data_IF_912279767209
#
_entry.id   IF_912279767209
#
_cell.length_a   1.000
_cell.length_b   1.000
_cell.length_c   1.000
_cell.angle_alpha   90.00
_cell.angle_beta   90.00
_cell.angle_gamma   90.00
#
_symmetry.space_group_name_H-M   'P 1'
#
loop_
_entity.id
_entity.type
_entity.pdbx_description
1 polymer ?
#
# COMPACT_ATOMS: atom_id res chain seq x y z
N UNK A 1 -4.21 -15.19 9.24
CA UNK A 1 -3.32 -16.31 10.02
C UNK A 1 -4.01 -16.05 11.25
N UNK A 2 -4.22 -17.26 12.25
CA UNK A 2 -4.67 -17.49 13.15
C UNK A 2 -3.52 -16.91 14.41
N UNK A 3 -3.73 -16.06 15.60
CA UNK A 3 -3.00 -15.70 16.04
C UNK A 3 -3.33 -16.70 17.72
N UNK A 4 -2.71 -17.20 18.03
CA UNK A 4 -2.77 -17.59 19.15
C UNK A 4 -3.12 -16.78 20.20
N UNK A 5 -4.69 -17.58 21.10
CA UNK A 5 -5.27 -16.26 21.96
C UNK A 5 -4.15 -16.08 23.09
N UNK A 6 -3.73 -15.14 23.60
CA UNK A 6 -2.98 -14.38 24.54
C UNK A 6 -4.19 -13.42 25.26
N UNK A 7 -4.07 -13.01 26.99
CA UNK A 7 -4.98 -12.05 27.80
C UNK A 7 -4.14 -10.80 27.55
N UNK A 8 -3.77 -10.65 26.67
CA UNK A 8 -2.58 -9.07 26.36
C UNK A 8 -2.88 -8.03 25.57
N UNK A 9 -2.34 -6.53 25.41
CA UNK A 9 -2.85 -5.47 24.99
C UNK A 9 -2.04 -6.04 23.63
N UNK A 10 -1.39 -6.50 23.29
CA UNK A 10 -0.03 -6.84 21.90
C UNK A 10 -1.33 -7.68 21.39
N UNK A 11 -1.54 -8.71 22.01
CA UNK A 11 -1.88 -9.49 21.69
C UNK A 11 -3.38 -8.74 20.40
N UNK A 12 -4.22 -8.43 21.55
CA UNK A 12 -5.31 -7.33 20.99
C UNK A 12 -5.16 -6.72 19.52
N UNK A 13 -4.07 -5.46 19.64
CA UNK A 13 -3.44 -4.88 18.66
C UNK A 13 -3.20 -5.80 17.73
N UNK A 14 -2.47 -7.14 17.58
CA UNK A 14 -2.14 -7.94 16.85
C UNK A 14 -3.25 -8.37 15.80
N UNK A 15 -4.19 -9.13 16.46
CA UNK A 15 -5.40 -9.66 16.48
C UNK A 15 -6.43 -8.40 15.43
N UNK A 16 -6.21 -7.41 15.88
CA UNK A 16 -7.15 -5.90 15.44
C UNK A 16 -6.84 -6.03 13.65
N UNK A 17 -4.96 -6.10 13.93
CA UNK A 17 -4.72 -6.01 12.68
C UNK A 17 -4.51 -6.78 11.68
N UNK A 18 -4.36 -8.33 12.23
CA UNK A 18 -4.17 -9.19 10.97
C UNK A 18 -4.88 -10.24 10.72
N UNK A 19 -6.06 -10.39 12.05
CA UNK A 19 -7.12 -11.11 11.68
C UNK A 19 -8.60 -10.53 11.48
N UNK A 20 -9.11 -9.50 12.17
CA UNK A 20 -10.37 -8.63 12.10
C UNK A 20 -10.49 -7.97 10.95
N UNK A 21 -9.53 -6.57 11.08
CA UNK A 21 -9.71 -5.76 9.93
C UNK A 21 -9.50 -6.31 8.80
N UNK A 22 -8.66 -7.27 8.35
CA UNK A 22 -9.12 -7.73 6.57
C UNK A 22 -10.43 -8.64 6.64
N UNK A 23 -11.13 -8.99 7.74
CA UNK A 23 -12.35 -9.75 7.76
C UNK A 23 -13.51 -8.48 7.49
N UNK A 24 -12.77 -7.61 8.64
CA UNK A 24 -14.42 -6.59 8.43
C UNK A 24 -14.01 -5.96 7.21
N UNK A 25 -12.93 -5.37 6.47
CA UNK A 25 -12.75 -5.28 5.01
C UNK A 25 -13.42 -5.87 3.72
N UNK A 26 -13.77 -7.36 4.22
CA UNK A 26 -13.99 -8.57 3.60
C UNK A 26 -16.01 -8.06 3.51
N UNK A 27 -16.06 -7.96 4.55
CA UNK A 27 -17.68 -7.30 5.00
C UNK A 27 -17.96 -6.28 4.57
N UNK A 28 -17.26 -5.07 4.58
CA UNK A 28 -17.09 -3.69 4.50
C UNK A 28 -17.14 -4.00 2.71
N UNK A 29 -16.70 -4.55 1.76
CA UNK A 29 -17.04 -4.77 0.43
C UNK A 29 -18.63 -5.08 -0.46
N UNK A 30 -19.30 -5.32 0.66
CA UNK A 30 -20.90 -5.34 0.38
C UNK A 30 -21.53 -4.27 0.08
N UNK A 31 -21.12 -3.25 0.94
CA UNK A 31 -21.61 -1.53 0.86
C UNK A 31 -21.24 -0.47 -0.17
N UNK A 32 -20.37 -1.28 -0.48
CA UNK A 32 -19.53 -0.44 -1.84
C UNK A 32 -19.10 0.68 -1.80
N UNK A 33 -19.62 2.18 -2.15
CA UNK A 33 -19.84 3.79 -1.89
C UNK A 33 -20.36 3.86 -0.33
N UNK A 34 -21.55 2.78 -0.15
CA UNK A 34 -22.01 3.53 0.92
C UNK A 34 -21.24 3.56 2.44
N UNK A 35 -21.54 4.73 3.24
CA UNK A 35 -21.11 5.25 4.66
C UNK A 35 -21.80 3.62 5.72
N UNK A 36 -20.76 3.27 6.54
CA UNK A 36 -20.99 2.34 6.86
C UNK A 36 -20.60 2.78 8.54
N UNK A 37 -21.55 2.15 9.76
CA UNK A 37 -20.80 2.14 11.65
C UNK A 37 -19.91 0.59 11.70
N UNK A 38 -18.70 1.01 11.83
CA UNK A 38 -17.31 0.56 11.89
C UNK A 38 -17.83 -0.71 12.98
N UNK A 39 -18.12 -0.26 13.94
CA UNK A 39 -18.62 -0.67 15.11
C UNK A 39 -20.01 -1.39 14.91
N UNK A 40 -20.57 -2.07 14.15
CA UNK A 40 -21.56 -2.82 14.08
C UNK A 40 -21.20 -4.46 13.56
N UNK A 41 -19.86 -3.90 12.42
CA UNK A 41 -19.30 -4.97 11.66
C UNK A 41 -18.35 -5.57 12.71
N UNK A 42 -17.49 -4.55 13.30
CA UNK A 42 -16.56 -5.48 14.29
C UNK A 42 -17.10 -6.11 15.36
N UNK A 43 -18.39 -5.32 15.78
CA UNK A 43 -19.08 -6.14 17.38
C UNK A 43 -19.73 -7.34 16.83
N UNK A 44 -20.43 -8.02 15.91
CA UNK A 44 -20.60 -9.08 15.04
C UNK A 44 -19.38 -9.96 15.00
N UNK A 45 -17.79 -9.31 14.57
CA UNK A 45 -17.04 -10.36 14.01
C UNK A 45 -16.21 -10.61 15.13
N UNK A 46 -16.43 -9.94 16.84
CA UNK A 46 -15.72 -10.23 18.05
C UNK A 46 -16.59 -11.24 18.42
N UNK A 47 -17.90 -11.26 18.42
CA UNK A 47 -18.91 -12.28 19.09
C UNK A 47 -18.95 -13.30 18.46
N UNK A 48 -18.73 -13.82 17.02
CA UNK A 48 -18.10 -14.79 16.15
C UNK A 48 -17.06 -15.11 16.65
N UNK A 49 -15.70 -14.16 17.20
CA UNK A 49 -14.08 -14.95 17.23
C UNK A 49 -14.55 -15.51 18.43
N UNK A 50 -14.64 -14.68 19.76
CA UNK A 50 -14.48 -14.45 20.88
C UNK A 50 -15.43 -15.48 21.92
N UNK A 51 -14.95 -15.91 22.48
CA UNK A 51 -16.53 -15.92 23.55
C UNK A 51 -16.69 -14.88 24.46
N UNK A 52 -17.87 -14.81 25.04
CA UNK A 52 -18.25 -13.59 26.04
C UNK A 52 -17.28 -13.55 27.40
N UNK A 53 -16.39 -14.89 27.42
CA UNK A 53 -15.40 -14.75 28.58
C UNK A 53 -14.17 -14.44 28.33
N UNK A 54 -13.40 -14.45 27.24
CA UNK A 54 -12.48 -14.02 26.40
C UNK A 54 -12.78 -12.37 26.73
N UNK A 55 -13.80 -11.34 25.87
CA UNK A 55 -14.16 -10.42 25.89
C UNK A 55 -14.14 -9.33 26.96
N UNK A 56 -14.84 -10.57 28.06
CA UNK A 56 -14.79 -9.60 29.38
C UNK A 56 -13.32 -9.47 30.49
N UNK A 57 -12.62 -10.34 29.81
CA UNK A 57 -10.87 -10.64 31.08
C UNK A 57 -10.55 -8.93 30.86
N UNK A 58 -10.22 -8.58 31.83
CA UNK A 58 -9.75 -7.64 32.05
C UNK A 58 -7.98 -7.55 32.38
N UNK A 59 -7.27 -6.79 31.33
CA UNK A 59 -5.73 -6.47 30.55
C UNK A 59 -5.62 -5.52 31.34
N UNK A 60 -4.50 -5.27 32.07
CA UNK A 60 -3.23 -4.25 32.90
C UNK A 60 -3.26 -3.22 31.99
N UNK A 61 -3.00 -1.81 31.82
CA UNK A 61 -1.79 -1.36 31.50
C UNK A 61 -0.81 -0.81 31.68
N UNK A 62 0.55 -0.83 30.52
CA UNK A 62 1.64 -1.04 31.07
C UNK A 62 2.37 0.30 31.88
N UNK A 63 1.70 0.73 31.97
CA UNK A 63 1.78 2.44 32.38
C UNK A 63 1.05 2.94 33.31
N UNK A 64 0.42 2.24 33.75
CA UNK A 64 -0.91 2.40 35.25
C UNK A 64 -1.48 1.23 35.73
N UNK A 65 -1.83 1.35 36.66
CA UNK A 65 -3.11 0.26 37.84
C UNK A 65 -4.09 0.49 37.27
N UNK A 66 -4.70 0.56 35.91
CA UNK A 66 -5.99 0.77 35.63
C UNK A 66 -5.71 -0.46 34.27
N UNK A 67 -7.11 -1.55 34.85
CA UNK A 67 -7.18 -2.32 33.66
C UNK A 67 -8.43 -2.23 32.70
N UNK A 68 -8.59 -2.48 31.95
CA UNK A 68 -9.92 -2.38 30.44
C UNK A 68 -10.08 -3.87 30.26
N UNK A 69 -11.30 -3.65 29.46
CA UNK A 69 -12.15 -5.31 29.07
C UNK A 69 -11.56 -5.18 27.74
N UNK A 70 -11.37 -6.66 27.64
CA UNK A 70 -10.04 -6.72 25.83
C UNK A 70 -11.78 -6.49 24.96
N UNK A 71 -12.84 -6.37 25.02
CA UNK A 71 -13.84 -5.54 24.11
C UNK A 71 -13.42 -4.10 24.07
N UNK A 72 -13.39 -3.50 25.41
CA UNK A 72 -13.10 -1.89 25.26
C UNK A 72 -11.73 -1.50 24.43
N UNK A 73 -10.82 -2.70 24.96
CA UNK A 73 -9.55 -2.52 23.99
C UNK A 73 -9.44 -2.62 22.15
N UNK A 74 -10.06 -3.62 22.06
CA UNK A 74 -10.95 -3.88 20.50
C UNK A 74 -11.24 -2.91 20.23
N UNK A 75 -12.43 -2.51 20.77
CA UNK A 75 -12.87 -1.34 20.40
C UNK A 75 -12.37 0.00 20.34
N UNK A 76 -10.89 0.30 20.84
CA UNK A 76 -10.25 1.62 20.93
C UNK A 76 -9.07 0.99 19.30
N UNK A 77 -8.42 -0.23 19.14
CA UNK A 77 -7.98 -0.72 18.16
C UNK A 77 -8.72 -0.94 16.77
N UNK A 78 -9.57 -1.29 16.71
CA UNK A 78 -10.23 -1.52 15.44
C UNK A 78 -10.28 0.06 14.55
N UNK A 79 -11.02 1.02 15.22
CA UNK A 79 -10.98 2.19 14.50
C UNK A 79 -9.78 3.33 14.18
N UNK A 80 -8.86 2.77 15.18
CA UNK A 80 -7.49 3.76 15.32
C UNK A 80 -6.77 2.86 13.93
N UNK A 81 -6.72 1.59 14.03
CA UNK A 81 -5.80 0.72 13.07
C UNK A 81 -6.78 1.19 11.61
N UNK A 82 -7.94 0.92 11.57
CA UNK A 82 -8.67 1.19 10.34
C UNK A 82 -7.93 2.30 9.92
N UNK A 83 -8.08 3.86 10.38
CA UNK A 83 -8.00 5.03 10.15
C UNK A 83 -6.11 5.28 9.78
N UNK A 84 -5.47 4.62 11.02
CA UNK A 84 -3.96 5.09 10.71
C UNK A 84 -3.47 4.19 9.23
N UNK A 85 -3.81 3.21 8.97
CA UNK A 85 -3.51 2.21 8.04
C UNK A 85 -3.94 2.11 6.87
N UNK A 86 -5.51 3.41 6.80
CA UNK A 86 -6.15 3.96 5.42
C UNK A 86 -6.87 2.80 5.06
N UNK A 87 -7.18 1.79 5.76
CA UNK A 87 -8.21 0.55 5.60
C UNK A 87 -9.41 1.29 5.08
N UNK A 88 -9.94 2.17 5.58
CA UNK A 88 -11.31 3.07 5.23
C UNK A 88 -11.10 4.45 5.15
N UNK A 89 -11.83 5.23 4.65
CA UNK A 89 -12.13 6.67 5.23
C UNK A 89 -13.06 6.81 6.59
N UNK A 90 -12.13 7.74 7.53
CA UNK A 90 -13.33 8.19 8.37
C UNK A 90 -14.00 9.30 7.92
N UNK A 91 -15.38 9.46 8.54
CA UNK A 91 -16.61 10.69 8.11
C UNK A 91 -16.54 11.02 9.24
N UNK A 92 -16.15 10.07 10.44
CA UNK A 92 -16.88 11.05 11.72
C UNK A 92 -17.60 10.35 12.15
N UNK A 93 -18.08 10.71 13.98
CA UNK A 93 -18.94 9.80 14.41
C UNK A 93 -18.38 8.33 14.40
N UNK A 94 -17.87 7.72 13.99
CA UNK A 94 -17.91 6.61 13.78
C UNK A 94 -18.22 5.35 12.84
N UNK A 95 -18.86 6.34 11.80
CA UNK A 95 -18.66 6.26 10.03
C UNK A 95 -17.44 6.29 9.53
N UNK A 96 -17.48 5.15 9.05
CA UNK A 96 -16.22 4.95 7.88
C UNK A 96 -17.21 4.31 6.52
N UNK A 97 -16.27 5.06 5.10
CA UNK A 97 -16.84 4.05 3.85
C UNK A 97 -15.18 3.10 3.77
N UNK A 98 -15.73 2.75 2.49
CA UNK A 98 -14.76 2.04 1.80
C UNK A 98 -14.36 2.78 0.79
N UNK A 99 -12.44 3.26 0.69
CA UNK A 99 -11.82 4.17 0.49
C UNK A 99 -11.99 3.20 -1.22
N UNK A 100 -12.62 4.39 -2.43
CA UNK A 100 -12.49 3.91 -3.12
C UNK A 100 -11.41 3.18 -4.14
N UNK A 101 -11.07 2.35 -4.88
CA UNK A 101 -10.01 1.84 -5.36
C UNK A 101 -9.55 3.33 -6.30
N UNK A 102 -9.98 3.83 -6.78
CA UNK A 102 -9.82 5.30 -7.47
C UNK A 102 -9.36 5.93 -6.76
N UNK A 103 -9.74 6.41 -5.36
CA UNK A 103 -9.13 7.35 -4.42
C UNK A 103 -7.75 6.65 -3.53
N UNK A 104 -7.76 5.44 -3.78
CA UNK A 104 -6.58 4.36 -3.02
C UNK A 104 -5.65 4.47 -3.95
N UNK A 105 -5.89 4.45 -5.32
CA UNK A 105 -4.64 5.01 -6.61
C UNK A 105 -4.63 6.44 -6.56
N UNK A 106 -5.47 7.20 -6.37
CA UNK A 106 -5.25 8.48 -6.50
C UNK A 106 -4.13 9.11 -5.18
N UNK A 107 -4.43 8.45 -4.19
CA UNK A 107 -4.03 9.32 -2.66
C UNK A 107 -2.21 8.19 -2.64
N UNK A 108 -2.05 6.68 -3.33
CA UNK A 108 -0.78 6.14 -3.11
C UNK A 108 0.07 6.86 -4.08
N UNK A 109 -0.92 7.32 -5.49
CA UNK A 109 0.06 8.33 -6.38
C UNK A 109 0.11 10.19 -5.84
N UNK A 110 -0.85 10.42 -5.13
CA UNK A 110 -1.00 11.51 -4.67
C UNK A 110 -0.03 11.96 -3.45
N UNK A 111 0.16 10.92 -2.46
CA UNK A 111 1.49 11.25 -1.46
C UNK A 111 2.66 11.32 -1.72
N UNK A 112 2.98 10.29 -3.57
CA UNK A 112 4.06 10.67 -3.70
C UNK A 112 4.58 12.27 -4.50
N UNK A 113 3.47 13.01 -4.91
CA UNK A 113 3.05 14.35 -5.08
C UNK A 113 3.30 15.01 -3.95
N UNK A 114 4.54 15.52 -3.27
CA UNK A 114 4.89 16.46 -2.65
C UNK A 114 6.13 16.78 -3.29
N UNK A 115 5.93 17.60 -4.54
CA UNK A 115 6.92 18.04 -5.74
C UNK A 115 7.79 19.18 -4.63
N UNK A 116 7.48 19.51 -3.38
CA UNK A 116 8.35 20.77 -2.72
C UNK A 116 9.47 20.04 -1.25
N UNK A 117 9.22 18.31 -1.37
CA UNK A 117 10.27 17.78 -0.95
C UNK A 117 11.23 17.20 -1.76
N UNK A 118 13.25 17.45 -0.84
CA UNK A 118 14.02 17.52 -1.57
C UNK A 118 14.22 15.81 -1.22
N UNK A 119 13.67 15.30 -1.04
CA UNK A 119 13.93 14.15 -0.40
C UNK A 119 14.42 13.05 -1.36
N UNK A 120 15.68 12.06 -0.74
CA UNK A 120 16.35 11.31 -1.49
C UNK A 120 15.39 10.05 -1.67
N UNK A 121 15.15 9.30 -3.04
CA UNK A 121 14.24 8.27 -3.07
C UNK A 121 14.83 6.89 -4.09
N UNK A 122 13.94 5.94 -4.29
CA UNK A 122 14.32 5.23 -5.21
C UNK A 122 13.45 5.17 -6.48
N UNK A 123 13.61 5.48 -7.69
CA UNK A 123 13.42 5.19 -8.72
C UNK A 123 12.92 3.97 -9.18
N UNK A 124 12.13 2.80 -9.53
CA UNK A 124 12.19 1.18 -9.75
C UNK A 124 11.12 1.59 -11.12
N UNK A 125 12.24 0.32 -12.09
CA UNK A 125 11.10 -0.36 -13.24
C UNK A 125 10.77 -1.29 -13.21
N UNK A 126 9.37 -2.28 -13.30
CA UNK A 126 8.55 -3.66 -13.44
C UNK A 126 8.26 -3.64 -14.61
N UNK A 127 8.16 -5.04 -15.27
CA UNK A 127 7.19 -5.39 -15.74
C UNK A 127 6.63 -7.00 -15.30
N UNK A 128 6.02 -7.62 -16.46
CA UNK A 128 5.98 -9.15 -15.53
C UNK A 128 6.33 -10.23 -16.89
N UNK A 129 6.87 -11.35 -16.47
CA UNK A 129 7.89 -12.14 -16.95
C UNK A 129 7.18 -12.77 -18.17
N UNK A 130 6.17 -12.65 -18.40
CA UNK A 130 5.57 -13.10 -20.01
C UNK A 130 5.37 -12.22 -20.92
N UNK A 131 5.73 -10.41 -20.66
CA UNK A 131 5.33 -9.71 -21.60
C UNK A 131 7.05 -8.77 -21.95
N UNK A 132 7.75 -9.64 -20.92
CA UNK A 132 9.22 -9.01 -21.14
C UNK A 132 9.70 -9.42 -22.29
N UNK A 133 10.53 -8.22 -22.84
CA UNK A 133 11.36 -8.58 -24.47
C UNK A 133 13.03 -8.31 -24.00
N UNK A 134 13.46 -9.55 -24.44
CA UNK A 134 15.05 -9.30 -24.38
C UNK A 134 15.89 -8.96 -25.39
N UNK A 135 15.04 -9.08 -26.82
CA UNK A 135 15.63 -8.83 -28.32
C UNK A 135 15.47 -7.20 -28.21
N UNK A 136 15.54 -6.35 -27.61
CA UNK A 136 15.08 -5.03 -27.31
C UNK A 136 13.94 -4.44 -27.78
N UNK A 137 13.01 -4.95 -28.42
CA UNK A 137 11.84 -4.49 -28.49
C UNK A 137 11.02 -3.81 -26.85
N UNK A 138 10.69 -2.53 -27.90
CA UNK A 138 9.40 -1.82 -26.52
C UNK A 138 8.47 -3.15 -26.20
N UNK A 139 8.22 -2.71 -24.96
CA UNK A 139 7.44 -3.88 -23.51
C UNK A 139 6.78 -2.95 -22.90
N UNK A 140 5.71 -2.84 -22.21
CA UNK A 140 5.38 -2.45 -21.20
C UNK A 140 5.93 -2.30 -19.73
N UNK A 141 6.21 -1.39 -19.38
CA UNK A 141 7.14 -1.42 -18.15
C UNK A 141 6.47 0.10 -17.24
N UNK A 142 6.03 -0.59 -15.61
CA UNK A 142 6.08 0.72 -15.31
C UNK A 142 7.10 1.28 -14.04
N UNK A 143 7.02 2.81 -14.28
CA UNK A 143 8.20 3.11 -13.62
C UNK A 143 7.70 3.85 -12.68
N UNK A 144 7.87 3.91 -11.74
CA UNK A 144 7.29 4.36 -10.42
C UNK A 144 8.61 4.78 -9.21
N UNK A 145 8.14 5.10 -8.21
CA UNK A 145 9.14 5.91 -7.27
C UNK A 145 9.10 5.36 -5.43
N UNK A 146 9.75 5.14 -4.93
CA UNK A 146 9.74 4.91 -3.32
C UNK A 146 10.93 5.65 -2.37
N UNK A 147 10.24 6.24 -1.45
CA UNK A 147 11.04 6.86 -0.41
C UNK A 147 11.34 6.08 0.96
N UNK A 148 10.50 4.73 1.01
CA UNK A 148 11.03 3.35 2.07
C UNK A 148 12.50 2.45 2.00
N UNK A 149 13.12 2.62 0.89
CA UNK A 149 14.40 2.22 0.90
C UNK A 149 14.21 0.92 0.23
N UNK A 150 12.68 0.27 0.24
CA UNK A 150 12.99 -1.04 -0.92
C UNK A 150 11.50 -0.70 -1.92
N UNK A 151 11.93 -1.00 -2.81
CA UNK A 151 11.46 -1.20 -3.70
C UNK A 151 10.62 -2.72 -4.38
N UNK A 152 11.16 -3.47 -3.95
CA UNK A 152 10.54 -4.73 -4.41
C UNK A 152 9.28 -4.89 -3.32
N UNK A 153 9.50 -4.12 -1.72
CA UNK A 153 8.20 -4.39 -1.22
C UNK A 153 7.34 -3.30 -2.17
N UNK A 154 7.62 -2.42 -2.22
CA UNK A 154 6.40 -1.48 -2.55
C UNK A 154 5.67 -1.97 -3.96
N UNK A 155 6.40 -3.08 -5.13
CA UNK A 155 6.18 -3.22 -6.47
C UNK A 155 5.05 -4.43 -5.91
N UNK A 156 5.34 -5.42 -5.07
CA UNK A 156 4.59 -6.30 -4.38
C UNK A 156 3.07 -5.74 -3.73
N UNK A 157 3.77 -4.28 -2.96
CA UNK A 157 2.12 -3.96 -2.37
C UNK A 157 1.38 -3.74 -3.86
N UNK A 158 2.21 -3.17 -4.67
CA UNK A 158 1.04 -2.85 -5.67
C UNK A 158 -0.01 -3.98 -7.14
N UNK A 159 1.07 -4.88 -6.50
CA UNK A 159 0.37 -6.10 -7.37
C UNK A 159 -0.11 -6.94 -6.74
N UNK A 160 -0.55 -6.75 -5.13
CA UNK A 160 -0.91 -7.56 -4.31
C UNK A 160 -2.81 -7.55 -4.90
N UNK A 161 -3.40 -6.24 -5.12
CA UNK A 161 -4.51 -5.72 -5.54
C UNK A 161 -4.70 -6.04 -6.92
N UNK A 162 -4.10 -6.23 -8.22
CA UNK A 162 -4.33 -6.60 -9.22
C UNK A 162 -4.50 -7.99 -9.55
N UNK A 163 -5.93 -7.90 -10.56
CA UNK A 163 -5.73 -9.35 -10.80
C UNK A 163 -4.70 -10.01 -12.01
N UNK A 164 -3.36 -9.67 -11.72
CA UNK A 164 -2.34 -10.38 -12.27
C UNK A 164 -1.79 -12.12 -12.16
N UNK A 165 -1.72 -13.04 -13.03
CA UNK A 165 -1.67 -14.08 -12.79
C UNK A 165 -0.03 -14.48 -12.58
N UNK A 166 0.84 -13.13 -12.85
CA UNK A 166 2.33 -13.39 -12.19
C UNK A 166 2.55 -12.74 -11.29
N UNK A 167 3.82 -12.81 -10.87
CA UNK A 167 4.31 -11.80 -10.08
C UNK A 167 5.20 -11.14 -10.95
N UNK A 168 5.71 -9.36 -10.18
CA UNK A 168 6.08 -8.84 -11.64
C UNK A 168 8.26 -8.91 -11.24
N UNK A 169 8.10 -8.81 -12.19
CA UNK A 169 9.97 -8.84 -11.85
C UNK A 169 10.47 -7.16 -12.55
N UNK A 170 10.87 -6.59 -11.13
CA UNK A 170 11.82 -5.31 -11.14
C UNK A 170 13.29 -5.45 -11.77
N UNK A 171 13.41 -4.98 -12.81
CA UNK A 171 13.62 -4.65 -14.21
C UNK A 171 14.80 -3.94 -14.04
N UNK A 172 15.00 -2.94 -12.41
CA UNK A 172 16.13 -2.59 -12.03
C UNK A 172 15.39 -1.65 -11.15
N UNK A 173 15.98 -0.51 -10.53
CA UNK A 173 16.36 0.28 -9.29
C UNK A 173 17.56 1.64 -9.48
N UNK A 174 17.15 2.35 -8.88
CA UNK A 174 17.89 3.80 -8.90
C UNK A 174 17.87 4.95 -7.67
N UNK A 175 18.85 4.97 -7.05
CA UNK A 175 19.28 5.92 -5.93
C UNK A 175 19.31 7.48 -6.80
N UNK A 176 18.17 8.13 -6.43
CA UNK A 176 18.07 9.67 -6.97
C UNK A 176 17.98 10.27 -5.87
N UNK A 177 18.23 12.18 -5.73
CA UNK A 177 17.67 12.98 -5.27
C UNK A 177 16.56 13.76 -5.95
N UNK A 178 15.41 14.03 -4.62
CA UNK A 178 14.31 14.86 -5.45
C UNK A 178 13.50 13.75 -6.36
N UNK A 179 13.37 12.73 -5.70
CA UNK A 179 12.89 11.34 -6.03
C UNK A 179 11.35 11.67 -7.18
N UNK A 180 10.59 12.45 -6.32
CA UNK A 180 9.06 13.03 -7.46
C UNK A 180 9.22 13.87 -8.82
N UNK A 181 10.14 14.45 -8.43
CA UNK A 181 10.86 15.46 -9.49
C UNK A 181 11.53 14.58 -10.81
N UNK A 182 12.37 13.62 -10.33
CA UNK A 182 13.01 12.56 -11.11
C UNK A 182 11.80 11.74 -11.40
N UNK A 183 11.10 11.08 -11.00
CA UNK A 183 9.90 10.51 -11.33
C UNK A 183 9.13 11.15 -12.57
N UNK A 184 8.31 12.49 -12.27
CA UNK A 184 7.41 13.01 -13.24
C UNK A 184 8.44 13.56 -14.74
N UNK A 185 9.50 13.64 -14.55
CA UNK A 185 10.31 14.15 -15.62
C UNK A 185 10.80 12.50 -16.62
N UNK A 186 10.67 11.68 -16.06
CA UNK A 186 10.80 10.28 -16.50
C UNK A 186 9.69 10.18 -17.30
N UNK A 187 8.48 10.39 -16.58
CA UNK A 187 6.86 10.42 -16.76
C UNK A 187 6.79 11.36 -18.08
N UNK A 188 6.90 12.22 -18.03
CA UNK A 188 6.67 13.45 -18.72
C UNK A 188 7.88 13.63 -20.20
N UNK A 189 9.20 12.67 -20.13
CA UNK A 189 9.56 12.21 -20.90
C UNK A 189 9.65 11.27 -22.00
N UNK A 190 9.02 10.12 -21.61
CA UNK A 190 8.51 9.44 -22.28
C UNK A 190 7.62 9.29 -22.53
N UNK A 191 6.21 10.06 -21.85
CA UNK A 191 4.75 10.30 -23.21
C UNK A 191 5.26 11.36 -23.83
N UNK A 192 6.34 12.65 -23.93
CA UNK A 192 6.80 13.28 -24.91
C UNK A 192 7.13 12.22 -26.30
N UNK A 193 8.04 11.53 -25.99
CA UNK A 193 8.12 10.30 -27.12
C UNK A 193 6.83 9.72 -27.40
N UNK A 194 5.70 9.57 -27.18
CA UNK A 194 5.03 8.69 -27.24
C UNK A 194 4.39 7.39 -26.74
N UNK A 195 5.55 7.10 -25.89
CA UNK A 195 5.48 5.58 -25.38
C UNK A 195 4.58 5.39 -24.14
N UNK A 196 3.62 6.50 -23.67
CA UNK A 196 2.40 6.22 -22.52
C UNK A 196 1.69 5.29 -23.28
N UNK A 197 0.95 4.31 -22.29
CA UNK A 197 0.12 3.09 -22.28
C UNK A 197 -1.06 3.68 -22.22
N UNK A 198 -2.18 3.44 -23.17
CA UNK A 198 -3.60 3.15 -21.78
C UNK A 198 -3.92 2.42 -21.40
N UNK A 199 -3.98 2.51 -19.75
CA UNK A 199 -3.81 1.69 -19.02
C UNK A 199 -4.09 2.16 -17.65
N UNK A 200 -4.84 1.04 -16.72
CA UNK A 200 -4.80 1.96 -15.35
C UNK A 200 -3.36 2.20 -14.41
N UNK A 201 -3.66 3.58 -14.22
CA UNK A 201 -2.61 4.46 -13.77
C UNK A 201 -1.70 5.11 -14.92
N UNK A 202 -1.36 6.11 -14.40
CA UNK A 202 0.10 7.05 -15.54
C UNK A 202 1.15 6.83 -15.55
N UNK A 203 1.66 5.75 -14.80
CA UNK A 203 3.32 5.65 -14.92
C UNK A 203 3.57 4.46 -15.89
N UNK A 204 2.51 3.70 -16.70
CA UNK A 204 2.76 2.88 -17.84
C UNK A 204 3.02 3.12 -19.06
N UNK A 205 4.49 2.56 -19.86
CA UNK A 205 5.00 3.17 -20.98
C UNK A 205 5.32 1.83 -21.48
N UNK A 206 5.41 1.53 -23.25
CA UNK A 206 5.54 1.07 -23.94
C UNK A 206 7.49 1.23 -24.18
N UNK A 207 8.02 0.74 -23.61
CA UNK A 207 10.05 1.38 -23.84
C UNK A 207 10.43 0.35 -23.48
N UNK A 208 12.17 0.51 -23.72
CA UNK A 208 12.95 -0.24 -23.51
C UNK A 208 13.73 0.11 -21.74
N UNK A 209 14.20 -0.68 -21.26
CA UNK A 209 15.49 -0.97 -20.24
C UNK A 209 16.08 0.45 -20.22
N UNK A 210 16.62 0.16 -21.22
CA UNK A 210 18.02 1.09 -21.87
C UNK A 210 17.41 2.53 -21.89
N UNK A 211 16.28 2.57 -22.63
CA UNK A 211 15.45 3.89 -22.61
C UNK A 211 15.14 4.93 -21.59
N UNK A 212 14.83 4.01 -20.32
CA UNK A 212 14.29 4.14 -19.52
C UNK A 212 15.63 4.68 -18.53
N UNK A 213 16.64 4.29 -18.37
CA UNK A 213 17.99 4.34 -18.19
C UNK A 213 18.75 5.33 -18.58
N UNK A 214 18.50 5.59 -19.89
CA UNK A 214 18.96 6.88 -20.06
C UNK A 214 18.11 8.36 -20.40
N UNK A 215 16.92 7.96 -19.47
CA UNK A 215 16.54 9.46 -19.12
C UNK A 215 16.93 9.80 -17.80
N UNK A 216 16.99 8.53 -16.93
CA UNK A 216 17.53 8.72 -15.47
C UNK A 216 19.18 9.34 -15.75
N UNK A 217 20.04 8.47 -16.33
CA UNK A 217 20.74 9.39 -16.73
C UNK A 217 21.13 10.86 -17.09
N UNK A 218 20.74 11.05 -18.15
CA UNK A 218 20.15 12.27 -18.42
C UNK A 218 20.02 13.59 -17.52
N UNK A 219 19.04 13.57 -16.66
CA UNK A 219 17.87 14.25 -15.59
C UNK A 219 19.73 13.78 -14.22
N UNK A 220 20.17 12.77 -13.94
CA UNK A 220 20.96 13.10 -13.02
C UNK A 220 22.02 11.94 -13.44
N UNK A 221 23.05 12.31 -13.76
CA UNK A 221 24.13 11.89 -14.29
C UNK A 221 25.26 10.42 -13.35
N UNK A 222 24.98 10.96 -12.17
CA UNK A 222 25.34 10.06 -10.94
C UNK A 222 24.65 8.43 -11.10
N UNK A 223 23.41 8.95 -10.99
CA UNK A 223 22.59 7.91 -10.96
C UNK A 223 22.36 6.44 -11.63
N UNK A 224 23.16 5.60 -11.10
CA UNK A 224 23.49 4.13 -11.63
C UNK A 224 22.05 2.91 -11.09
N UNK A 225 21.85 2.15 -12.01
CA UNK A 225 21.39 1.23 -11.86
C UNK A 225 21.81 0.43 -10.76
N UNK A 226 21.27 -0.12 -10.05
CA UNK A 226 21.70 -0.87 -8.43
C UNK A 226 22.45 -2.35 -9.44
N UNK A 227 23.10 -2.88 -9.25
CA UNK A 227 23.45 -4.20 -10.19
C UNK A 227 22.39 -5.08 -8.79
N UNK A 228 21.54 -6.02 -9.35
CA UNK A 228 20.52 -6.72 -8.71
C UNK A 228 21.73 -8.18 -8.50
N UNK A 229 21.75 -8.85 -7.64
CA UNK A 229 22.52 -10.13 -7.31
C UNK A 229 21.50 -11.03 -7.94
#
# INVERSE_FOLDING_TARGET
>A
MTIPFEASRSYVYNAARYELLPRIAEVAKGFGDEPFLLREISKKLLTETYSPEQLEIKVKKAKSDASEKMSTIFGFYIPFLAENLKVFENLGGGMFRNISLEEEMAEADAAAIDVESDDAGIIYAYSFPTIVRKDGNRFPIKVGLTTTGDADARVMQQCKTTCCFEYPVVLGTWEVLRVAAMEHAIHSTLEARGSKRYAPGTEWFNTTFEEVESVIKFVQPSAHATPRP
#
